data_IF_154532444840
#
_entry.id   IF_154532444840
#
_cell.length_a   1.000
_cell.length_b   1.000
_cell.length_c   1.000
_cell.angle_alpha   90.00
_cell.angle_beta   90.00
_cell.angle_gamma   90.00
#
_symmetry.space_group_name_H-M   'P 1'
#
loop_
_entity.id
_entity.type
_entity.pdbx_description
1 polymer ?
#
# COMPACT_ATOMS: atom_id res chain seq x y z
N UNK A 1 -10.56 24.65 -16.95
CA UNK A 1 -10.57 23.74 -16.06
C UNK A 1 -11.48 24.04 -15.00
N UNK A 2 -13.03 22.99 -15.40
CA UNK A 2 -13.41 23.43 -14.13
C UNK A 2 -13.56 23.14 -12.98
N UNK A 3 -13.79 24.02 -11.75
CA UNK A 3 -13.32 23.42 -10.57
C UNK A 3 -13.01 21.60 -10.22
N UNK A 4 -14.89 21.38 -10.13
CA UNK A 4 -15.08 19.94 -10.06
C UNK A 4 -14.33 18.82 -11.18
N UNK A 5 -13.66 19.39 -12.01
CA UNK A 5 -12.38 17.86 -12.86
C UNK A 5 -11.25 18.10 -12.13
N UNK A 6 -10.69 19.56 -11.40
CA UNK A 6 -9.72 19.62 -10.55
C UNK A 6 -10.08 18.62 -9.46
N UNK A 7 -10.99 18.55 -8.79
CA UNK A 7 -10.86 18.12 -7.58
C UNK A 7 -11.59 16.47 -7.79
N UNK A 8 -11.91 16.20 -8.97
CA UNK A 8 -11.83 14.64 -9.10
C UNK A 8 -10.62 14.02 -9.99
N UNK A 9 -9.72 15.03 -10.00
CA UNK A 9 -8.69 14.21 -10.84
C UNK A 9 -7.50 14.04 -9.41
N UNK A 10 -7.96 15.16 -8.22
CA UNK A 10 -6.96 14.94 -7.01
C UNK A 10 -7.42 13.49 -6.35
N UNK A 11 -8.65 13.46 -6.57
CA UNK A 11 -9.61 12.12 -5.46
C UNK A 11 -8.28 11.33 -6.30
N UNK A 12 -8.58 10.87 -7.78
CA UNK A 12 -8.28 9.64 -8.59
C UNK A 12 -6.42 9.50 -7.93
N UNK A 13 -6.32 10.69 -8.11
CA UNK A 13 -4.64 10.66 -7.60
C UNK A 13 -3.98 10.03 -6.24
N UNK A 14 -4.86 10.54 -5.50
CA UNK A 14 -4.65 10.09 -4.06
C UNK A 14 -5.05 8.65 -3.90
N UNK A 15 -6.10 8.18 -4.40
CA UNK A 15 -6.20 6.58 -4.64
C UNK A 15 -5.37 5.76 -5.19
N UNK A 16 -4.65 6.16 -6.24
CA UNK A 16 -3.44 5.72 -7.05
C UNK A 16 -2.61 5.79 -5.63
N UNK A 17 -2.05 6.88 -5.42
CA UNK A 17 -0.66 6.93 -4.29
C UNK A 17 -1.35 5.82 -3.07
N UNK A 18 -2.56 5.69 -2.81
CA UNK A 18 -2.78 4.68 -1.44
C UNK A 18 -2.43 3.30 -1.68
N UNK A 19 -3.55 2.58 -3.27
CA UNK A 19 -3.00 1.36 -3.61
C UNK A 19 -1.70 1.26 -3.68
N UNK A 20 -1.13 2.27 -4.83
CA UNK A 20 0.50 1.89 -5.30
C UNK A 20 1.57 1.90 -4.24
N UNK A 21 1.25 2.67 -2.63
CA UNK A 21 1.57 2.57 -1.53
C UNK A 21 1.74 1.27 -1.07
N UNK A 22 0.20 0.69 -1.24
CA UNK A 22 -0.32 -0.49 -0.35
C UNK A 22 0.37 -1.68 -1.37
N UNK A 23 0.84 -1.60 -2.57
CA UNK A 23 0.75 -2.63 -3.57
C UNK A 23 2.71 -2.96 -3.17
N UNK A 24 2.97 -1.69 -3.05
CA UNK A 24 4.50 -1.62 -3.11
C UNK A 24 4.73 -2.25 -1.62
N UNK A 25 3.97 -1.65 -0.23
CA UNK A 25 4.84 -2.37 0.51
C UNK A 25 4.41 -3.98 1.03
N UNK A 26 3.35 -4.48 0.43
CA UNK A 26 3.02 -5.72 0.35
C UNK A 26 4.07 -6.54 -0.14
N UNK A 27 4.58 -5.84 -1.51
CA UNK A 27 5.55 -6.79 -2.57
C UNK A 27 6.95 -6.62 -1.73
N UNK A 28 7.30 -5.35 -1.13
CA UNK A 28 8.68 -5.24 -0.30
C UNK A 28 8.49 -6.29 0.99
N UNK A 29 7.38 -6.52 1.66
CA UNK A 29 7.08 -7.86 2.43
C UNK A 29 6.67 -9.21 1.59
N UNK A 30 6.97 -9.27 0.43
CA UNK A 30 6.97 -10.61 -0.12
C UNK A 30 8.25 -11.52 -0.36
N UNK A 31 9.07 -10.90 0.09
CA UNK A 31 10.57 -11.51 0.60
C UNK A 31 10.83 -11.33 1.68
N UNK A 32 9.72 -11.05 2.89
CA UNK A 32 9.79 -11.57 4.07
C UNK A 32 8.35 -11.84 4.64
N UNK A 33 8.95 -13.40 4.68
CA UNK A 33 7.75 -14.61 5.28
C UNK A 33 7.30 -13.76 6.47
N UNK A 34 5.66 -13.11 6.26
CA UNK A 34 5.16 -12.68 7.91
C UNK A 34 3.98 -13.74 8.18
N UNK A 35 4.57 -14.84 8.78
CA UNK A 35 3.64 -15.96 9.37
C UNK A 35 3.03 -14.40 10.85
N UNK A 36 1.48 -14.97 10.98
CA UNK A 36 1.16 -14.10 11.84
C UNK A 36 0.28 -14.98 12.77
N UNK A 37 1.28 -15.71 13.24
CA UNK A 37 0.42 -17.05 14.21
C UNK A 37 0.41 -16.63 15.49
N UNK A 38 -0.11 -17.31 16.36
CA UNK A 38 -0.83 -16.79 17.70
C UNK A 38 0.52 -16.70 18.65
N UNK A 39 1.46 -16.87 18.60
CA UNK A 39 2.93 -16.57 19.34
C UNK A 39 3.60 -15.09 18.84
N UNK A 40 3.44 -14.31 17.82
CA UNK A 40 3.53 -13.25 17.64
C UNK A 40 4.16 -13.03 16.42
N UNK A 41 4.50 -11.98 15.73
CA UNK A 41 5.05 -11.78 14.43
C UNK A 41 6.90 -11.72 14.61
N UNK A 42 6.99 -12.84 14.18
CA UNK A 42 8.35 -13.40 13.52
C UNK A 42 8.78 -12.94 12.31
N UNK A 43 9.62 -11.77 11.96
CA UNK A 43 10.53 -11.69 10.74
C UNK A 43 11.64 -12.44 11.07
N UNK A 44 11.97 -13.55 9.77
CA UNK A 44 12.83 -13.88 9.54
C UNK A 44 13.35 -13.19 8.36
N UNK A 45 14.67 -12.38 8.25
CA UNK A 45 15.20 -12.35 6.93
C UNK A 45 16.33 -12.66 6.13
N UNK A 46 16.41 -13.26 5.19
CA UNK A 46 17.60 -13.78 4.48
C UNK A 46 18.89 -12.85 4.60
#
# INVERSE_FOLDING_TARGET
>A
MSRNLLLVLIGVLAVCLIGAGYFYYQERQSGIDIDINEHGVTIEGN
#
